data_IF_156358953913
#
_entry.id   IF_156358953913
#
_cell.length_a   1.000
_cell.length_b   1.000
_cell.length_c   1.000
_cell.angle_alpha   90.00
_cell.angle_beta   90.00
_cell.angle_gamma   90.00
#
_symmetry.space_group_name_H-M   'P 1'
#
loop_
_entity.id
_entity.type
_entity.pdbx_description
1 polymer ?
#
# COMPACT_ATOMS: atom_id res chain seq x y z
N UNK A 1 -34.51 0.34 -7.54
CA UNK A 1 -34.39 -0.18 -9.47
C UNK A 1 -32.53 -1.16 -9.05
N UNK A 2 -33.15 -2.28 -9.25
CA UNK A 2 -32.09 -3.09 -9.47
C UNK A 2 -31.42 -3.80 -10.91
N UNK A 3 -30.29 -2.90 -10.71
CA UNK A 3 -29.96 -3.35 -12.15
C UNK A 3 -29.20 -4.74 -12.39
N UNK A 4 -30.27 -5.34 -13.22
CA UNK A 4 -29.98 -7.16 -13.42
C UNK A 4 -28.96 -6.82 -14.78
N UNK A 5 -27.97 -8.25 -13.87
CA UNK A 5 -26.73 -7.97 -14.67
C UNK A 5 -26.46 -8.87 -16.13
N UNK A 6 -27.61 -9.42 -16.64
CA UNK A 6 -27.58 -9.89 -17.81
C UNK A 6 -27.97 -8.70 -18.51
N UNK A 7 -28.62 -7.41 -18.14
CA UNK A 7 -29.59 -6.18 -19.05
C UNK A 7 -28.32 -5.65 -19.21
N UNK A 8 -27.11 -5.44 -18.12
CA UNK A 8 -25.95 -4.83 -17.85
C UNK A 8 -24.97 -5.45 -19.33
N UNK A 9 -24.89 -6.58 -19.33
CA UNK A 9 -23.90 -7.61 -20.23
C UNK A 9 -24.06 -6.89 -21.45
N UNK A 10 -25.44 -6.71 -21.81
CA UNK A 10 -25.73 -6.95 -23.14
C UNK A 10 -25.94 -5.02 -23.65
N UNK A 11 -26.44 -4.52 -22.96
CA UNK A 11 -25.93 -3.66 -23.13
C UNK A 11 -24.70 -3.08 -23.06
N UNK A 12 -23.46 -3.48 -22.44
CA UNK A 12 -22.02 -2.85 -23.18
C UNK A 12 -21.88 -3.35 -24.18
N UNK A 13 -21.89 -5.02 -24.26
CA UNK A 13 -22.41 -5.15 -25.79
C UNK A 13 -22.88 -4.05 -27.03
N UNK A 14 -23.92 -3.89 -26.96
CA UNK A 14 -24.50 -2.86 -27.79
C UNK A 14 -23.59 -2.17 -27.89
N UNK A 15 -23.61 -1.10 -27.19
CA UNK A 15 -22.55 -0.23 -27.06
C UNK A 15 -21.47 -0.29 -27.98
N UNK A 16 -20.58 -0.97 -27.07
CA UNK A 16 -19.08 -1.61 -28.34
C UNK A 16 -19.33 -1.97 -29.61
N UNK A 17 -20.60 -2.70 -29.83
CA UNK A 17 -20.83 -2.72 -31.40
C UNK A 17 -21.00 -1.74 -31.99
N UNK A 18 -21.97 -0.90 -31.75
CA UNK A 18 -22.08 0.74 -32.35
C UNK A 18 -20.84 1.59 -32.01
N UNK A 19 -20.20 1.63 -31.32
CA UNK A 19 -18.73 2.19 -31.19
C UNK A 19 -17.91 2.30 -32.17
N UNK A 20 -18.00 0.62 -32.55
CA UNK A 20 -16.73 -0.42 -33.49
C UNK A 20 -17.20 0.33 -34.99
N UNK A 21 -18.87 0.34 -35.32
CA UNK A 21 -19.20 1.10 -36.25
C UNK A 21 -19.45 2.00 -36.61
N UNK A 22 -18.99 2.98 -35.89
CA UNK A 22 -18.72 4.64 -35.95
C UNK A 22 -17.33 4.67 -36.47
N UNK A 23 -16.46 3.95 -35.86
CA UNK A 23 -14.73 3.97 -36.17
C UNK A 23 -14.28 4.13 -37.18
N UNK A 24 -15.38 3.36 -38.50
CA UNK A 24 -14.94 3.28 -39.67
C UNK A 24 -16.02 3.67 -40.86
N UNK A 25 -16.85 5.15 -40.17
CA UNK A 25 -16.89 6.14 -40.46
C UNK A 25 -16.16 7.04 -41.74
N UNK A 26 -16.71 7.07 -42.79
CA UNK A 26 -15.94 8.06 -43.81
C UNK A 26 -15.60 9.38 -43.08
N UNK A 27 -16.70 9.96 -42.83
CA UNK A 27 -16.66 11.41 -42.55
C UNK A 27 -15.52 11.48 -40.85
N UNK A 28 -14.29 12.23 -41.21
CA UNK A 28 -13.16 12.37 -40.64
C UNK A 28 -13.89 12.96 -38.59
N UNK A 29 -14.89 14.24 -38.71
CA UNK A 29 -15.26 14.13 -37.86
C UNK A 29 -16.07 13.33 -36.84
N UNK A 30 -16.86 12.45 -37.75
CA UNK A 30 -17.77 11.67 -36.92
C UNK A 30 -16.68 10.60 -36.56
N UNK A 31 -16.04 10.48 -37.09
CA UNK A 31 -15.08 9.12 -36.68
C UNK A 31 -14.29 10.19 -35.19
N UNK A 32 -13.60 10.96 -35.18
CA UNK A 32 -12.74 11.78 -34.53
C UNK A 32 -13.64 11.60 -32.71
N UNK A 33 -15.05 11.84 -33.21
CA UNK A 33 -15.94 11.39 -32.12
C UNK A 33 -16.34 10.47 -31.20
N UNK A 34 -16.13 9.06 -32.41
CA UNK A 34 -16.55 8.16 -32.04
C UNK A 34 -15.24 7.30 -31.27
N UNK A 35 -14.17 7.68 -31.73
CA UNK A 35 -13.03 7.69 -30.89
C UNK A 35 -12.96 8.23 -29.30
N UNK A 36 -13.02 9.25 -29.51
CA UNK A 36 -13.21 10.03 -27.86
C UNK A 36 -14.57 9.44 -27.05
N UNK A 37 -15.57 9.05 -27.76
CA UNK A 37 -16.54 8.05 -26.87
C UNK A 37 -16.45 7.07 -26.32
N UNK A 38 -15.69 6.37 -27.37
CA UNK A 38 -14.86 4.91 -27.17
C UNK A 38 -13.61 4.82 -25.86
N UNK A 39 -12.68 6.14 -25.35
CA UNK A 39 -11.99 6.36 -24.63
C UNK A 39 -13.08 6.65 -23.09
N UNK A 40 -13.69 7.52 -23.51
CA UNK A 40 -14.83 7.25 -22.59
C UNK A 40 -15.31 6.33 -21.79
N UNK A 41 -16.41 5.06 -22.81
CA UNK A 41 -16.48 4.42 -22.65
C UNK A 41 -15.78 3.01 -21.45
N UNK A 42 -14.62 2.91 -22.39
CA UNK A 42 -13.95 1.85 -21.68
C UNK A 42 -13.46 2.67 -20.20
N UNK A 43 -12.98 3.89 -20.07
CA UNK A 43 -13.17 4.40 -18.60
C UNK A 43 -14.19 4.40 -17.99
N UNK A 44 -15.22 4.41 -18.15
CA UNK A 44 -16.74 3.71 -17.85
C UNK A 44 -17.15 2.60 -17.41
N UNK A 45 -16.75 1.47 -18.04
CA UNK A 45 -16.54 0.30 -18.13
C UNK A 45 -15.80 -0.73 -16.81
N UNK A 46 -14.25 -0.03 -16.88
CA UNK A 46 -13.82 -0.36 -16.27
C UNK A 46 -14.23 0.15 -14.45
N UNK A 47 -14.61 1.22 -15.02
CA UNK A 47 -15.20 1.98 -13.09
C UNK A 47 -16.39 0.58 -13.31
N UNK A 48 -17.44 0.38 -13.92
CA UNK A 48 -18.71 -0.64 -13.74
C UNK A 48 -18.60 -1.80 -13.42
N UNK A 49 -17.49 -2.30 -14.64
CA UNK A 49 -16.66 -3.90 -14.51
C UNK A 49 -16.38 -4.10 -12.62
N UNK A 50 -15.53 -2.71 -12.03
CA UNK A 50 -14.94 -2.92 -10.46
C UNK A 50 -16.38 -3.35 -9.36
N UNK A 51 -17.76 -2.50 -9.93
CA UNK A 51 -18.76 -2.50 -9.29
C UNK A 51 -19.52 -3.75 -9.62
N UNK A 52 -19.64 -4.08 -10.84
CA UNK A 52 -20.95 -5.17 -11.37
C UNK A 52 -20.04 -6.51 -11.25
N UNK A 53 -18.88 -6.69 -11.92
CA UNK A 53 -18.49 -7.36 -12.46
C UNK A 53 -18.61 -8.75 -11.39
N UNK A 54 -18.21 -10.41 -11.80
CA UNK A 54 -18.49 -11.42 -11.09
C UNK A 54 -17.78 -11.39 -9.63
N UNK A 55 -16.29 -10.64 -9.47
CA UNK A 55 -15.32 -10.61 -8.22
C UNK A 55 -15.77 -8.80 -7.72
N UNK A 56 -16.92 -9.02 -7.17
CA UNK A 56 -17.64 -7.96 -6.56
C UNK A 56 -16.82 -7.90 -4.84
N UNK A 57 -14.97 -7.36 -5.08
CA UNK A 57 -14.27 -7.14 -4.07
C UNK A 57 -14.46 -6.23 -3.19
N UNK A 58 -14.97 -5.32 -2.66
CA UNK A 58 -15.47 -4.06 -1.97
C UNK A 58 -14.02 -3.83 -1.49
N UNK A 59 -13.26 -2.98 -1.47
CA UNK A 59 -12.17 -2.49 -1.00
C UNK A 59 -11.97 -1.45 0.01
N UNK A 60 -12.30 -1.97 1.11
CA UNK A 60 -12.19 -0.47 2.07
C UNK A 60 -10.90 -0.41 3.11
N UNK A 61 -10.52 1.13 2.75
CA UNK A 61 -9.41 1.36 3.44
C UNK A 61 -9.97 2.13 4.99
N UNK A 62 -9.44 1.24 5.95
CA UNK A 62 -8.91 2.44 7.47
C UNK A 62 -8.24 3.37 7.32
N UNK A 63 -8.77 4.41 7.29
CA UNK A 63 -7.88 5.40 7.74
C UNK A 63 -8.10 6.37 8.96
N UNK A 64 -6.89 6.72 9.09
CA UNK A 64 -6.77 7.88 10.41
C UNK A 64 -5.50 8.23 11.12
N UNK A 65 -4.96 8.99 11.55
CA UNK A 65 -3.91 9.46 12.48
C UNK A 65 -3.35 8.40 12.79
N UNK A 66 -2.04 8.27 13.42
CA UNK A 66 -1.00 7.64 13.80
C UNK A 66 -1.65 7.29 15.28
N UNK A 67 -1.66 5.99 15.53
CA UNK A 67 -2.41 5.70 16.81
C UNK A 67 -4.06 6.70 17.07
N UNK A 68 -4.69 6.45 15.98
CA UNK A 68 -6.07 6.39 15.80
C UNK A 68 -6.79 5.38 16.72
N UNK A 69 -6.19 4.36 17.00
CA UNK A 69 -6.99 3.10 16.98
C UNK A 69 -7.26 1.89 15.56
N UNK A 70 -6.95 2.37 15.19
CA UNK A 70 -7.00 1.36 13.27
C UNK A 70 -6.90 0.05 13.65
N UNK A 71 -6.19 -0.14 14.13
CA UNK A 71 -5.66 -1.61 14.24
C UNK A 71 -6.28 -2.08 15.44
N UNK A 72 -6.68 -1.48 16.40
CA UNK A 72 -7.26 -2.68 17.26
C UNK A 72 -8.73 -2.27 17.03
N UNK A 73 -9.42 -1.48 16.43
CA UNK A 73 -10.62 -1.78 15.54
C UNK A 73 -10.50 -3.02 14.88
N UNK A 74 -9.97 -3.09 14.18
CA UNK A 74 -9.88 -4.54 12.97
C UNK A 74 -9.66 -5.87 13.88
N UNK A 75 -8.61 -5.44 15.50
CA UNK A 75 -8.57 -6.24 16.09
C UNK A 75 -9.64 -7.23 16.29
N UNK A 76 -10.50 -5.82 17.38
CA UNK A 76 -11.69 -5.81 17.68
C UNK A 76 -12.94 -6.74 16.77
N UNK A 77 -12.62 -6.42 15.52
CA UNK A 77 -13.51 -7.00 14.70
C UNK A 77 -13.53 -8.28 14.09
N UNK A 78 -12.75 -8.53 13.55
CA UNK A 78 -11.72 -10.14 13.28
C UNK A 78 -11.01 -10.78 14.08
N UNK A 79 -10.69 -10.52 15.42
CA UNK A 79 -9.62 -11.42 16.24
C UNK A 79 -10.25 -11.28 17.48
N UNK A 80 -11.58 -11.07 17.59
CA UNK A 80 -12.24 -10.95 19.21
C UNK A 80 -11.66 -9.92 20.09
N UNK A 81 -10.70 -8.82 19.81
CA UNK A 81 -10.04 -8.02 20.40
C UNK A 81 -8.77 -8.42 20.80
N UNK A 82 -8.07 -9.79 20.65
CA UNK A 82 -6.47 -10.34 20.58
C UNK A 82 -6.03 -9.22 19.78
N UNK A 83 -4.80 -9.14 20.09
CA UNK A 83 -3.73 -8.06 19.75
C UNK A 83 -3.17 -9.00 18.38
N UNK A 84 -3.50 -9.06 17.09
CA UNK A 84 -2.99 -9.80 16.63
C UNK A 84 -2.56 -9.11 15.61
N UNK A 85 -3.02 -7.96 14.71
CA UNK A 85 -2.34 -6.24 13.88
C UNK A 85 -1.74 -5.30 14.85
N UNK A 86 0.00 -5.70 14.99
CA UNK A 86 0.64 -4.65 15.50
C UNK A 86 0.07 -3.17 15.50
N UNK A 87 -0.24 -2.75 17.10
CA UNK A 87 -0.64 -1.48 17.49
C UNK A 87 0.74 -0.60 17.17
N UNK A 88 0.95 0.12 16.08
CA UNK A 88 1.63 1.46 15.55
C UNK A 88 1.76 2.53 16.71
N UNK A 89 3.19 2.10 17.66
CA UNK A 89 3.52 2.60 18.29
C UNK A 89 5.00 3.70 17.62
N UNK A 90 5.37 3.86 16.86
CA UNK A 90 6.24 4.49 16.26
C UNK A 90 5.76 4.19 14.42
N UNK A 91 6.10 5.68 13.73
CA UNK A 91 6.16 5.96 12.55
C UNK A 91 6.75 4.66 11.09
N UNK A 92 7.36 4.13 11.79
CA UNK A 92 8.09 3.03 11.32
C UNK A 92 7.67 1.27 10.93
N UNK A 93 6.34 1.55 11.34
CA UNK A 93 5.15 0.06 10.93
C UNK A 93 5.24 -0.05 9.38
N UNK A 94 5.29 -1.30 9.42
CA UNK A 94 5.19 -1.77 7.72
C UNK A 94 4.43 -1.36 6.76
N UNK A 95 4.76 -1.90 5.47
CA UNK A 95 3.57 -1.47 4.59
C UNK A 95 2.04 -2.15 4.79
N UNK A 96 1.30 -1.81 3.82
CA UNK A 96 -0.08 -1.75 3.95
C UNK A 96 -0.27 -3.28 4.04
N UNK A 97 -1.30 -3.70 5.58
CA UNK A 97 -1.81 -4.60 5.49
C UNK A 97 -3.27 -5.29 5.13
N UNK A 98 -3.22 -6.35 4.78
CA UNK A 98 -4.37 -6.22 3.92
C UNK A 98 -5.31 -7.64 4.82
N UNK A 99 -6.75 -7.62 4.52
CA UNK A 99 -6.89 -8.45 5.52
C UNK A 99 -8.05 -8.71 4.22
N UNK A 100 -8.46 -10.13 3.90
CA UNK A 100 -9.36 -10.70 2.68
C UNK A 100 -9.84 -12.17 3.34
N UNK A 101 -10.46 -13.01 2.20
CA UNK A 101 -11.64 -14.10 2.66
C UNK A 101 -10.39 -15.03 2.20
N UNK A 102 -10.00 -15.99 2.49
CA UNK A 102 -9.57 -17.04 2.11
C UNK A 102 -10.00 -18.45 2.53
N UNK A 103 -9.84 -19.69 1.32
CA UNK A 103 -10.68 -20.67 2.01
C UNK A 103 -9.71 -21.49 3.10
N UNK A 104 -8.36 -21.22 3.21
CA UNK A 104 -7.49 -21.72 4.32
C UNK A 104 -6.84 -20.15 4.52
N UNK A 105 -6.50 -20.48 6.31
CA UNK A 105 -6.00 -19.00 7.06
C UNK A 105 -4.44 -19.10 6.63
N UNK A 106 -4.41 -18.11 5.82
CA UNK A 106 -2.68 -18.23 5.37
C UNK A 106 -2.36 -16.53 5.50
N UNK A 107 -0.95 -16.16 5.00
CA UNK A 107 -0.43 -14.70 5.38
C UNK A 107 0.66 -14.86 3.87
N UNK A 108 0.65 -13.58 3.42
CA UNK A 108 1.73 -13.56 2.36
C UNK A 108 2.25 -12.66 2.75
N UNK A 109 3.45 -12.16 2.45
CA UNK A 109 4.36 -11.17 2.41
C UNK A 109 4.97 -10.87 1.23
N UNK A 110 5.01 -9.80 0.50
CA UNK A 110 5.83 -8.76 -0.44
C UNK A 110 6.59 -7.97 0.50
N UNK A 111 7.86 -8.08 -1.00
CA UNK A 111 8.94 -7.40 -0.30
C UNK A 111 9.73 -6.53 -1.28
N UNK A 112 9.91 -5.23 -0.82
CA UNK A 112 10.21 -4.18 -2.05
C UNK A 112 11.04 -5.04 -3.10
N UNK A 113 11.05 -4.27 -4.24
CA UNK A 113 11.86 -5.01 -5.68
C UNK A 113 13.54 -4.17 -5.00
N UNK A 114 14.67 -4.82 -6.42
CA UNK A 114 15.88 -3.93 -5.92
C UNK A 114 15.57 -2.13 -6.55
N UNK A 115 14.81 -2.22 -7.24
CA UNK A 115 14.35 -0.53 -8.13
C UNK A 115 13.82 0.15 -7.04
N UNK A 116 12.82 -0.39 -6.53
CA UNK A 116 12.57 0.76 -5.43
C UNK A 116 13.15 0.88 -4.18
N UNK A 117 14.11 -0.20 -3.46
CA UNK A 117 15.06 -0.30 -2.53
C UNK A 117 16.27 0.63 -2.65
N UNK A 118 16.49 0.76 -4.11
CA UNK A 118 17.52 1.25 -4.91
C UNK A 118 17.26 3.55 -4.23
N UNK A 119 15.71 3.36 -4.43
CA UNK A 119 15.53 4.53 -4.63
C UNK A 119 15.46 4.73 -2.75
N UNK A 120 15.25 4.23 -1.95
CA UNK A 120 15.52 4.26 -0.49
C UNK A 120 17.24 4.65 0.13
N UNK A 121 17.61 3.84 -0.91
CA UNK A 121 19.36 3.95 -0.17
C UNK A 121 20.14 5.47 -0.99
N UNK A 122 19.22 5.53 -2.21
CA UNK A 122 19.48 6.80 -2.91
C UNK A 122 19.29 8.01 -1.72
N UNK A 123 17.79 8.45 -1.64
CA UNK A 123 17.62 9.29 -0.41
C UNK A 123 18.08 9.02 0.69
N UNK A 124 18.42 7.90 0.84
CA UNK A 124 19.40 8.26 2.48
C UNK A 124 20.60 8.67 2.54
N UNK A 125 21.38 8.19 1.59
CA UNK A 125 22.81 9.16 0.63
C UNK A 125 22.54 10.44 0.72
N UNK A 126 21.34 11.31 0.20
CA UNK A 126 21.47 12.55 0.23
C UNK A 126 21.24 12.95 1.53
N UNK A 127 20.77 12.56 2.16
CA UNK A 127 20.47 12.59 3.41
C UNK A 127 21.73 12.90 4.36
N UNK A 128 22.29 11.81 4.54
CA UNK A 128 24.17 11.49 4.87
C UNK A 128 24.81 13.16 4.43
N UNK A 129 24.54 12.92 3.12
CA UNK A 129 25.40 13.94 2.15
C UNK A 129 25.51 15.50 2.94
N UNK A 130 23.75 15.71 3.09
CA UNK A 130 23.67 16.96 3.74
C UNK A 130 24.07 17.07 5.25
N UNK A 131 23.84 16.25 5.76
CA UNK A 131 24.14 16.51 7.09
C UNK A 131 25.47 16.16 7.74
N UNK A 132 26.38 15.70 6.32
CA UNK A 132 28.01 15.94 6.33
C UNK A 132 28.52 17.29 5.93
N UNK A 133 28.14 17.38 5.03
CA UNK A 133 28.53 18.85 4.22
C UNK A 133 28.33 20.19 4.84
N UNK A 134 27.04 20.23 6.15
CA UNK A 134 26.48 20.78 7.02
C UNK A 134 27.47 21.02 8.26
N UNK A 135 27.90 19.52 8.88
CA UNK A 135 29.09 19.70 9.55
C UNK A 135 30.01 20.14 9.97
N UNK A 136 30.57 19.79 8.40
CA UNK A 136 32.11 20.31 7.64
C UNK A 136 32.27 21.87 7.84
N UNK A 137 31.04 22.03 7.44
CA UNK A 137 30.56 24.13 6.75
C UNK A 137 30.67 24.67 8.25
N UNK A 138 30.18 23.74 9.67
CA UNK A 138 29.43 25.08 10.10
C UNK A 138 30.23 24.06 11.91
N UNK A 139 31.31 23.62 12.20
CA UNK A 139 31.85 23.02 13.14
C UNK A 139 31.64 23.23 14.41
N UNK A 140 31.24 24.32 14.61
CA UNK A 140 31.35 25.12 16.03
C UNK A 140 29.49 24.66 16.21
N UNK A 141 28.97 24.83 15.13
CA UNK A 141 27.30 24.62 15.35
C UNK A 141 26.84 23.03 15.35
N UNK A 142 27.86 22.15 14.71
CA UNK A 142 27.90 20.63 14.37
C UNK A 142 27.87 20.35 15.95
N UNK A 143 28.37 20.90 16.74
CA UNK A 143 28.73 19.98 18.47
C UNK A 143 27.76 20.89 19.05
N UNK A 144 26.61 21.49 18.81
CA UNK A 144 25.87 21.68 19.79
C UNK A 144 24.40 21.01 19.29
N UNK A 145 24.36 20.74 17.95
CA UNK A 145 22.80 19.77 17.23
C UNK A 145 23.28 18.61 16.81
N UNK A 146 21.87 17.79 17.02
CA UNK A 146 21.86 16.39 16.50
C UNK A 146 21.11 16.75 14.87
N UNK A 147 21.72 15.17 14.55
CA UNK A 147 21.69 14.69 12.94
C UNK A 147 19.78 15.40 12.84
N UNK A 148 19.28 14.84 13.26
CA UNK A 148 18.06 15.69 13.46
C UNK A 148 17.18 16.84 13.33
N UNK A 149 18.16 18.16 14.24
CA UNK A 149 18.25 19.34 14.29
C UNK A 149 18.61 19.99 12.60
N UNK A 150 19.59 19.35 12.86
CA UNK A 150 20.54 19.71 11.36
C UNK A 150 19.37 19.34 10.21
N UNK A 151 18.96 18.52 10.30
CA UNK A 151 18.36 18.25 9.23
C UNK A 151 16.85 19.01 9.00
N UNK A 152 15.97 19.23 10.50
CA UNK A 152 15.04 20.32 10.58
C UNK A 152 15.41 22.19 9.57
N UNK A 153 16.96 22.06 10.52
CA UNK A 153 17.48 23.60 10.15
C UNK A 153 17.23 23.60 8.61
N UNK A 154 18.21 22.17 7.44
CA UNK A 154 18.19 22.56 6.71
C UNK A 154 16.95 22.34 5.22
N UNK A 155 15.93 21.77 6.21
CA UNK A 155 14.75 21.57 5.47
C UNK A 155 14.59 20.18 5.01
N UNK A 156 15.46 19.38 5.27
CA UNK A 156 15.39 18.14 4.13
C UNK A 156 13.92 17.68 4.39
N UNK A 157 13.93 16.83 3.28
CA UNK A 157 12.25 16.06 2.86
C UNK A 157 12.32 14.81 4.70
N UNK A 158 10.78 14.61 5.03
CA UNK A 158 10.47 13.75 5.53
C UNK A 158 10.89 12.46 5.30
N UNK A 159 10.87 12.28 3.75
CA UNK A 159 10.92 11.27 3.12
C UNK A 159 12.47 10.61 2.82
N UNK A 160 13.22 11.35 2.93
CA UNK A 160 15.04 11.15 3.05
C UNK A 160 14.93 10.76 4.58
N UNK A 161 14.40 11.23 5.42
CA UNK A 161 14.50 11.07 6.96
C UNK A 161 14.41 9.28 7.17
N UNK A 162 13.19 9.72 6.56
CA UNK A 162 12.72 8.14 6.58
C UNK A 162 12.94 6.91 5.60
N UNK A 163 13.51 7.04 4.89
CA UNK A 163 14.58 6.44 3.83
C UNK A 163 15.80 6.28 4.70
N UNK A 164 15.98 6.93 5.64
CA UNK A 164 17.69 6.59 6.03
C UNK A 164 17.43 5.81 7.41
N UNK A 165 16.53 6.27 7.69
CA UNK A 165 15.82 5.34 9.06
C UNK A 165 15.51 3.86 8.64
N UNK A 166 14.72 3.91 7.28
CA UNK A 166 14.83 2.48 7.13
C UNK A 166 15.55 1.42 6.33
N UNK A 167 16.94 2.15 5.70
CA UNK A 167 18.01 1.92 5.38
C UNK A 167 18.79 1.25 6.19
N UNK A 168 18.98 2.29 7.54
CA UNK A 168 19.94 1.94 8.71
C UNK A 168 19.42 0.78 9.56
N UNK A 169 18.37 0.85 9.34
CA UNK A 169 17.57 -0.52 10.31
C UNK A 169 17.47 -1.53 9.36
N UNK A 170 17.98 -1.38 8.55
CA UNK A 170 17.58 -3.09 7.75
C UNK A 170 18.79 -4.07 7.82
N UNK A 171 18.53 -5.50 8.65
CA UNK A 171 19.81 -5.96 8.96
C UNK A 171 19.93 -6.81 7.19
N UNK A 172 21.63 -7.30 7.42
CA UNK A 172 21.67 -8.52 6.08
C UNK A 172 20.72 -9.49 5.72
N UNK A 173 20.26 -9.76 6.94
CA UNK A 173 18.85 -10.93 6.58
C UNK A 173 17.90 -10.59 5.94
N UNK A 174 17.12 -9.47 6.69
CA UNK A 174 16.43 -8.17 5.75
C UNK A 174 16.62 -8.11 4.45
N UNK A 175 18.07 -7.63 4.26
CA UNK A 175 18.34 -7.25 2.73
C UNK A 175 18.18 -8.55 1.76
N UNK A 176 18.56 -9.38 2.19
CA UNK A 176 18.51 -10.48 1.27
C UNK A 176 16.82 -10.87 0.82
N UNK A 177 15.82 -10.80 1.79
CA UNK A 177 14.36 -10.22 1.25
C UNK A 177 14.09 -10.16 0.06
N UNK A 178 14.77 -8.81 -0.38
CA UNK A 178 14.46 -7.46 -1.25
C UNK A 178 14.18 -8.48 -2.66
N UNK A 179 13.76 -8.37 -3.47
CA UNK A 179 13.06 -8.80 -4.71
C UNK A 179 13.07 -10.17 -4.47
N UNK A 180 12.90 -10.50 -3.44
CA UNK A 180 12.26 -12.18 -3.46
C UNK A 180 10.86 -12.32 -3.87
N UNK A 181 10.16 -13.66 -4.60
CA UNK A 181 9.00 -13.52 -4.59
C UNK A 181 8.46 -13.41 -3.45
N UNK A 182 6.96 -13.20 -3.01
CA UNK A 182 5.90 -13.71 -2.34
C UNK A 182 6.71 -14.61 -1.10
N UNK A 183 6.41 -14.40 0.37
CA UNK A 183 6.87 -15.78 0.72
C UNK A 183 5.15 -15.76 1.60
N UNK A 184 4.61 -16.64 1.17
CA UNK A 184 2.94 -17.93 1.81
C UNK A 184 3.26 -18.26 2.73
N UNK A 185 2.58 -18.04 3.72
CA UNK A 185 2.36 -19.60 5.39
C UNK A 185 1.11 -19.42 5.72
N UNK A 186 0.88 -20.59 5.81
CA UNK A 186 -0.30 -21.04 6.43
C UNK A 186 0.02 -21.28 8.19
N UNK A 187 -1.28 -20.86 8.74
CA UNK A 187 -0.86 -20.76 10.44
C UNK A 187 -2.62 -20.98 10.62
N UNK A 188 -2.43 -21.95 11.99
CA UNK A 188 -3.19 -22.92 12.39
C UNK A 188 -4.24 -21.60 13.61
N UNK A 189 -3.53 -21.23 14.25
CA UNK A 189 -3.86 -20.29 15.63
C UNK A 189 -3.91 -18.50 15.29
N UNK A 190 -4.37 -18.45 15.71
CA UNK A 190 -4.39 -17.20 15.88
C UNK A 190 -3.19 -16.04 16.54
N UNK A 191 -2.35 -16.86 17.74
CA UNK A 191 -1.33 -16.85 18.51
C UNK A 191 0.03 -16.94 17.58
N UNK A 192 -0.10 -17.88 16.81
CA UNK A 192 0.92 -17.80 15.80
C UNK A 192 0.83 -16.96 14.54
N UNK A 193 -0.23 -16.15 14.33
CA UNK A 193 -0.25 -15.06 13.57
C UNK A 193 0.76 -13.54 13.95
N UNK A 194 0.13 -14.21 15.57
CA UNK A 194 0.65 -12.26 16.09
C UNK A 194 2.18 -12.29 16.33
N UNK A 195 2.59 -13.91 16.84
CA UNK A 195 4.48 -14.17 16.70
C UNK A 195 5.00 -13.68 15.36
N UNK A 196 4.20 -14.26 14.48
CA UNK A 196 4.64 -14.08 13.01
C UNK A 196 4.95 -12.64 12.50
N UNK A 197 3.93 -11.88 12.64
CA UNK A 197 3.51 -10.33 12.44
C UNK A 197 4.75 -10.09 13.01
N UNK A 198 4.92 -10.14 14.32
CA UNK A 198 5.29 -9.12 15.05
C UNK A 198 6.84 -9.14 14.18
N UNK A 199 7.65 -10.09 13.66
CA UNK A 199 8.86 -10.24 12.64
C UNK A 199 8.58 -9.16 11.13
N UNK A 200 7.03 -9.02 11.14
CA UNK A 200 7.05 -8.58 9.30
C UNK A 200 6.56 -7.19 9.90
N UNK A 201 5.67 -7.23 10.60
CA UNK A 201 4.70 -5.71 10.51
C UNK A 201 5.11 -4.62 12.12
N UNK A 202 5.89 -5.69 13.26
CA UNK A 202 6.38 -4.87 14.20
C UNK A 202 7.24 -4.08 14.64
N UNK A 203 7.36 -3.10 14.97
CA UNK A 203 8.49 -1.75 15.66
C UNK A 203 9.21 -2.57 15.42
N UNK A 204 10.11 -3.50 15.69
CA UNK A 204 11.16 -4.10 15.76
C UNK A 204 11.05 -5.21 15.77
N UNK A 205 10.65 -5.36 14.46
CA UNK A 205 10.65 -6.97 13.48
C UNK A 205 11.71 -7.18 12.33
N UNK A 206 12.31 -8.07 12.44
CA UNK A 206 13.80 -8.50 11.80
C UNK A 206 13.52 -7.81 10.14
N UNK A 207 12.45 -8.34 9.64
CA UNK A 207 11.82 -7.85 8.13
C UNK A 207 11.36 -6.68 8.05
N UNK A 208 10.67 -5.75 8.82
CA UNK A 208 9.62 -4.81 8.86
C UNK A 208 10.39 -3.63 7.79
N UNK A 209 11.67 -3.79 7.93
CA UNK A 209 12.32 -2.26 6.86
C UNK A 209 11.94 -2.81 5.67
N UNK A 210 11.79 -4.43 5.22
CA UNK A 210 11.99 -4.62 3.29
C UNK A 210 10.99 -5.58 3.40
N UNK A 211 9.53 -5.02 3.47
CA UNK A 211 8.26 -5.52 4.01
C UNK A 211 7.60 -4.23 2.87
N UNK A 212 6.83 -4.16 1.97
CA UNK A 212 6.07 -3.83 0.62
C UNK A 212 4.62 -4.26 1.79
N UNK A 213 3.77 -4.64 1.68
CA UNK A 213 2.29 -5.28 1.95
C UNK A 213 2.46 -6.42 2.71
N UNK A 214 1.86 -6.74 3.43
CA UNK A 214 1.30 -8.04 3.93
C UNK A 214 -0.26 -8.55 3.84
N UNK A 215 -0.69 -9.65 3.22
CA UNK A 215 -1.55 -10.06 3.35
C UNK A 215 -2.26 -11.20 3.82
N UNK A 216 -2.94 -10.66 4.88
CA UNK A 216 -4.15 -12.06 5.67
C UNK A 216 -5.01 -12.73 5.06
N UNK A 217 -5.05 -14.04 4.98
CA UNK A 217 -6.69 -14.86 4.57
C UNK A 217 -6.99 -15.25 5.55
N UNK A 218 -8.19 -14.90 5.54
CA UNK A 218 -8.76 -15.68 6.67
C UNK A 218 -9.82 -16.43 6.43
N UNK A 219 -10.52 -17.73 6.75
CA UNK A 219 -11.84 -18.31 6.04
C UNK A 219 -12.79 -18.16 7.51
N UNK A 220 -13.05 -16.58 7.52
CA UNK A 220 -14.31 -16.07 7.92
C UNK A 220 -15.11 -15.69 6.67
N UNK A 221 -16.44 -15.83 7.09
CA UNK A 221 -17.49 -15.34 6.45
C UNK A 221 -17.57 -13.45 6.28
N UNK A 222 -16.96 -13.20 7.21
CA UNK A 222 -17.16 -11.85 6.94
C UNK A 222 -16.44 -10.83 6.05
N UNK A 223 -15.73 -11.29 5.56
CA UNK A 223 -14.72 -11.08 5.27
C UNK A 223 -14.49 -11.74 3.00
N UNK A 224 -15.87 -12.50 2.67
CA UNK A 224 -16.33 -12.60 1.65
C UNK A 224 -17.00 -11.16 0.68
N UNK A 225 -15.90 -11.47 -0.44
CA UNK A 225 -16.36 -10.28 -1.34
C UNK A 225 -16.40 -8.54 -0.50
N UNK A 226 -15.59 -8.73 0.51
CA UNK A 226 -14.62 -7.94 0.78
C UNK A 226 -12.39 -7.57 1.16
N UNK A 227 -12.10 -6.77 0.86
CA UNK A 227 -10.79 -6.32 0.98
C UNK A 227 -10.45 -5.35 1.88
N UNK A 228 -10.17 -5.65 3.17
CA UNK A 228 -9.83 -4.75 3.95
C UNK A 228 -8.34 -3.93 4.07
N UNK A 229 -8.11 -2.78 4.31
CA UNK A 229 -6.92 -2.53 4.10
C UNK A 229 -6.74 -1.56 5.24
N UNK A 230 -5.79 -2.04 5.71
CA UNK A 230 -5.34 -1.43 7.57
C UNK A 230 -4.25 -0.46 6.23
N UNK A 231 -4.30 1.13 6.53
CA UNK A 231 -3.31 1.61 5.88
C UNK A 231 -2.61 2.27 6.83
N UNK A 232 -1.16 2.70 6.51
CA UNK A 232 -0.25 4.09 7.74
C UNK A 232 -1.02 4.78 7.89
N UNK A 233 -0.87 5.94 8.83
CA UNK A 233 -1.47 6.58 9.18
C UNK A 233 -1.55 7.82 8.91
N UNK A 234 -2.49 8.28 8.01
CA UNK A 234 -3.01 10.08 7.36
C UNK A 234 -1.74 11.02 8.11
N UNK A 235 -0.70 11.05 7.40
CA UNK A 235 0.67 11.78 8.16
C UNK A 235 1.60 11.26 8.55
N UNK A 236 1.55 9.58 7.79
CA UNK A 236 3.26 8.87 7.78
C UNK A 236 4.30 9.78 7.25
N UNK A 237 5.38 10.17 8.15
CA UNK A 237 6.07 11.15 7.76
C UNK A 237 6.83 10.14 6.34
N UNK A 238 6.62 9.05 5.69
CA UNK A 238 6.78 8.24 5.03
C UNK A 238 6.18 8.51 3.43
N UNK A 239 6.18 9.33 2.53
CA UNK A 239 5.66 9.73 1.53
C UNK A 239 5.29 8.23 0.93
N UNK A 240 6.19 7.24 0.34
CA UNK A 240 6.14 6.18 0.12
C UNK A 240 4.98 5.65 0.17
N UNK A 241 4.57 5.52 1.73
CA UNK A 241 3.31 5.13 2.51
C UNK A 241 2.33 5.74 2.37
N UNK A 242 2.38 7.39 2.05
CA UNK A 242 1.37 8.34 2.02
C UNK A 242 0.69 7.81 0.42
N UNK A 243 1.76 8.06 -0.69
CA UNK A 243 1.42 7.33 -1.52
C UNK A 243 0.47 6.09 -2.20
N UNK A 244 1.51 5.15 -1.45
CA UNK A 244 0.33 3.66 -1.44
C UNK A 244 -0.70 3.59 -1.19
N UNK A 245 -1.44 4.47 0.22
CA UNK A 245 -2.59 4.54 0.30
C UNK A 245 -3.53 5.16 -0.36
N UNK A 246 -2.85 5.97 -0.82
CA UNK A 246 -3.74 6.97 -2.11
C UNK A 246 -3.89 6.10 -3.49
N UNK A 247 -3.02 5.35 -3.99
CA UNK A 247 -2.87 4.23 -5.24
C UNK A 247 -3.75 3.54 -4.27
N UNK A 248 -4.01 2.80 -3.47
CA UNK A 248 -5.14 1.98 -3.11
C UNK A 248 -6.16 2.46 -2.87
N UNK A 249 -6.59 3.47 -2.85
CA UNK A 249 -7.77 4.63 -2.83
C UNK A 249 -8.34 5.02 -3.78
N UNK A 250 -7.23 4.62 -4.80
CA UNK A 250 -7.13 5.10 -6.30
C UNK A 250 -7.86 4.04 -7.49
N UNK A 251 -7.32 2.94 -6.92
CA UNK A 251 -7.73 1.47 -7.55
C UNK A 251 -9.47 1.27 -6.85
#
# INVERSE_FOLDING_TARGET
MTINKENYSQAITDIENGLTHGEHNENAKIRDTFLKLKEAFETYRKGADTVLGDNKVLKIGVVGQVKAGKSSFLNSLFFDGENVLPRASTPMTAGLTVLEYGEDNEFSVDYYNDREWSTFEGKAREYDNAISDFKANNPQVAQALNDEEIAKQLGLPDDAKSAKELVSNCSPAARAKVNMKADTKAFSDIRDLQDILADYVGADGRFTSVVKSLTIHLNDERLKDLRIVDTPGVNDPIQSREYRTREFLRE
#
